data_IF_726591977686
#
_entry.id   IF_726591977686
#
_cell.length_a   1.000
_cell.length_b   1.000
_cell.length_c   1.000
_cell.angle_alpha   90.00
_cell.angle_beta   90.00
_cell.angle_gamma   90.00
#
_symmetry.space_group_name_H-M   'P 1'
#
loop_
_entity.id
_entity.type
_entity.pdbx_description
1 polymer ?
#
# COMPACT_ATOMS: atom_id res chain seq x y z
N UNK A 1 -0.94 25.66 -15.03
CA UNK A 1 -0.92 24.57 -14.17
C UNK A 1 -1.84 23.75 -14.46
N UNK A 2 -1.60 22.20 -14.36
CA UNK A 2 -2.47 21.13 -14.88
C UNK A 2 -3.48 20.92 -14.24
N UNK A 3 -4.67 21.14 -14.42
CA UNK A 3 -5.97 21.10 -13.28
C UNK A 3 -6.51 19.02 -13.50
N UNK A 4 -6.66 18.66 -12.43
CA UNK A 4 -7.06 17.50 -12.70
C UNK A 4 -8.35 16.98 -13.67
N UNK A 5 -8.70 17.87 -13.78
CA UNK A 5 -10.04 18.16 -15.05
C UNK A 5 -9.70 18.42 -16.14
N UNK A 6 -8.33 18.65 -16.71
CA UNK A 6 -7.83 19.18 -17.51
C UNK A 6 -7.15 17.43 -18.09
N UNK A 7 -6.45 16.33 -17.19
CA UNK A 7 -5.88 15.33 -17.39
C UNK A 7 -7.48 14.49 -17.69
N UNK A 8 -8.43 14.44 -16.72
CA UNK A 8 -9.22 13.42 -17.19
C UNK A 8 -9.91 13.78 -18.77
N UNK A 9 -10.06 15.15 -19.39
CA UNK A 9 -10.93 15.11 -20.91
C UNK A 9 -9.59 15.05 -21.39
N UNK A 10 -8.38 14.66 -21.73
CA UNK A 10 -7.36 14.06 -22.39
C UNK A 10 -7.81 12.59 -22.38
N UNK A 11 -7.67 11.97 -21.04
CA UNK A 11 -8.05 10.64 -21.25
C UNK A 11 -9.30 10.37 -22.08
N UNK A 12 -10.64 10.75 -21.28
CA UNK A 12 -11.42 10.53 -22.33
C UNK A 12 -11.41 11.07 -23.94
N UNK A 13 -11.02 12.00 -24.04
CA UNK A 13 -10.75 11.87 -25.90
C UNK A 13 -9.90 11.11 -26.31
N UNK A 14 -8.21 10.77 -25.42
CA UNK A 14 -7.68 9.57 -25.90
C UNK A 14 -8.53 7.97 -26.16
N UNK A 15 -9.18 7.48 -24.97
CA UNK A 15 -10.06 6.52 -24.82
C UNK A 15 -10.79 6.41 -25.58
N UNK A 16 -12.05 7.38 -26.08
CA UNK A 16 -12.59 7.77 -27.20
C UNK A 16 -12.25 7.43 -28.51
N UNK A 17 -11.03 8.41 -29.14
CA UNK A 17 -10.39 7.67 -30.15
C UNK A 17 -10.02 6.66 -30.86
N UNK A 18 -9.17 5.72 -29.53
CA UNK A 18 -9.02 4.48 -29.63
C UNK A 18 -10.15 3.38 -29.77
N UNK A 19 -11.08 3.50 -28.90
CA UNK A 19 -12.82 2.74 -29.08
C UNK A 19 -13.02 2.78 -30.20
N UNK A 20 -12.80 3.81 -30.95
CA UNK A 20 -13.27 3.36 -32.71
C UNK A 20 -12.35 3.44 -33.49
N UNK A 21 -10.93 2.70 -33.37
CA UNK A 21 -9.78 1.70 -33.83
C UNK A 21 -9.22 3.24 -34.32
N UNK A 22 -8.94 4.09 -33.53
CA UNK A 22 -7.17 5.59 -34.03
C UNK A 22 -6.56 4.43 -33.47
N UNK A 23 -5.25 4.64 -34.72
CA UNK A 23 -3.99 3.65 -34.07
C UNK A 23 -3.21 4.57 -32.59
N UNK A 24 -3.18 4.15 -31.95
CA UNK A 24 -2.02 4.64 -30.65
C UNK A 24 -0.80 5.76 -31.23
N UNK A 25 -0.23 5.56 -32.21
CA UNK A 25 0.56 6.86 -33.05
C UNK A 25 0.28 7.97 -33.24
N UNK A 26 -1.14 8.13 -33.92
CA UNK A 26 -2.16 9.55 -34.30
C UNK A 26 -2.29 10.38 -32.69
N UNK A 27 -2.45 9.25 -31.78
CA UNK A 27 -2.67 10.59 -30.33
C UNK A 27 -1.39 11.49 -29.95
N UNK A 28 -0.23 11.08 -30.49
CA UNK A 28 0.51 12.23 -30.35
C UNK A 28 1.91 11.68 -30.60
N UNK A 29 3.02 12.53 -30.59
CA UNK A 29 4.21 12.51 -30.90
C UNK A 29 4.94 10.88 -30.23
N UNK A 30 5.93 10.05 -30.72
CA UNK A 30 6.43 8.95 -30.40
C UNK A 30 7.69 9.78 -29.27
N UNK A 31 7.63 9.41 -28.13
CA UNK A 31 8.59 9.62 -27.22
C UNK A 31 9.31 8.25 -26.62
N UNK A 32 10.98 8.44 -26.48
CA UNK A 32 11.35 7.36 -25.83
C UNK A 32 10.77 7.01 -24.33
N UNK A 33 10.15 6.28 -24.42
CA UNK A 33 10.10 6.08 -22.66
C UNK A 33 11.40 5.48 -21.78
N UNK A 34 11.09 5.90 -21.03
CA UNK A 34 12.23 5.67 -20.10
C UNK A 34 11.00 5.09 -18.79
N UNK A 35 11.99 3.39 -19.03
CA UNK A 35 10.99 2.58 -17.94
C UNK A 35 11.22 2.73 -16.67
N UNK A 36 10.50 3.77 -16.12
CA UNK A 36 10.40 4.29 -14.52
C UNK A 36 11.19 2.68 -13.84
N UNK A 37 11.54 2.62 -12.51
CA UNK A 37 12.19 1.93 -11.64
C UNK A 37 10.85 0.90 -11.47
N UNK A 38 10.78 -0.26 -11.56
CA UNK A 38 10.48 -1.56 -11.43
C UNK A 38 10.12 -1.27 -9.75
N UNK A 39 9.02 -1.90 -9.74
CA UNK A 39 8.12 -1.91 -8.22
C UNK A 39 8.74 -3.42 -7.90
N UNK A 40 9.63 -3.55 -6.71
CA UNK A 40 10.23 -4.80 -6.18
C UNK A 40 9.10 -5.48 -5.26
N UNK A 41 9.07 -6.65 -5.68
CA UNK A 41 8.04 -7.34 -4.99
C UNK A 41 8.36 -7.74 -3.66
N UNK A 42 7.21 -7.69 -2.63
CA UNK A 42 7.43 -8.21 -1.18
C UNK A 42 8.60 -9.27 -1.26
N UNK A 43 9.25 -9.17 -0.25
CA UNK A 43 9.96 -11.20 -0.10
C UNK A 43 8.81 -11.68 0.62
N UNK A 44 8.58 -12.49 -0.11
CA UNK A 44 7.72 -13.75 1.00
C UNK A 44 8.56 -14.89 1.84
N UNK A 45 8.29 -15.16 2.39
CA UNK A 45 8.95 -16.19 3.47
C UNK A 45 7.72 -17.13 3.91
N UNK A 46 7.67 -18.51 4.48
CA UNK A 46 6.62 -19.21 5.03
C UNK A 46 5.68 -18.56 5.79
N UNK A 47 5.68 -17.62 6.64
CA UNK A 47 4.82 -17.54 7.26
C UNK A 47 4.88 -15.42 7.21
N UNK A 48 5.59 -15.17 6.53
CA UNK A 48 5.70 -13.65 6.38
C UNK A 48 5.86 -12.78 4.87
N UNK A 49 5.34 -11.44 5.31
CA UNK A 49 5.86 -10.79 3.36
C UNK A 49 6.35 -9.63 4.37
N UNK A 50 7.59 -9.29 3.85
CA UNK A 50 8.34 -7.84 4.13
C UNK A 50 8.22 -7.61 2.87
N UNK A 51 7.18 -6.12 2.92
CA UNK A 51 7.11 -5.37 1.96
C UNK A 51 8.20 -3.32 1.95
N UNK A 52 8.17 -2.32 1.63
CA UNK A 52 8.50 -1.49 1.16
C UNK A 52 7.27 -0.21 0.90
N UNK A 53 7.56 0.81 1.77
CA UNK A 53 6.59 1.66 1.04
C UNK A 53 6.89 1.85 -0.67
N UNK A 54 6.12 2.33 -1.67
CA UNK A 54 6.37 2.64 -3.01
C UNK A 54 6.50 4.35 -2.64
N UNK A 55 5.73 4.86 -2.00
CA UNK A 55 5.46 6.72 -1.94
C UNK A 55 4.36 7.00 -1.62
N UNK A 56 4.11 8.14 -0.78
CA UNK A 56 3.03 9.05 0.41
C UNK A 56 2.32 9.34 -0.78
N UNK A 57 1.17 9.12 -0.56
CA UNK A 57 0.29 10.21 -1.09
C UNK A 57 0.84 11.82 -0.48
N UNK A 58 -0.70 12.83 -1.13
CA UNK A 58 -0.86 14.04 -0.69
C UNK A 58 -1.50 14.34 0.48
N UNK A 59 -2.09 13.37 1.36
CA UNK A 59 -2.71 13.46 2.69
C UNK A 59 -1.72 12.68 3.66
N UNK A 60 -0.45 12.29 3.02
CA UNK A 60 0.72 11.36 3.50
C UNK A 60 0.61 9.93 4.53
N UNK A 61 -0.33 9.29 3.30
CA UNK A 61 -0.61 7.67 3.62
C UNK A 61 0.30 7.13 2.75
N UNK A 62 1.08 5.91 3.42
CA UNK A 62 2.09 4.90 2.93
C UNK A 62 1.29 4.36 2.27
N UNK A 63 1.71 4.06 0.45
CA UNK A 63 1.17 2.70 -0.26
C UNK A 63 2.35 2.01 -0.34
N UNK A 64 2.42 0.58 -0.35
CA UNK A 64 3.47 -0.18 0.11
C UNK A 64 3.53 -1.07 -1.58
N UNK A 65 4.29 -1.91 -1.31
CA UNK A 65 4.66 -3.07 -2.54
C UNK A 65 3.46 -4.45 -2.40
N UNK A 66 3.13 -4.37 -1.40
CA UNK A 66 2.39 -5.71 -1.16
C UNK A 66 1.02 -5.21 -1.60
N UNK A 67 0.76 -6.35 -2.80
CA UNK A 67 -0.49 -6.62 -3.05
C UNK A 67 -1.66 -7.22 -2.58
N UNK A 68 -3.11 -6.82 -2.69
CA UNK A 68 -3.86 -7.69 -2.44
C UNK A 68 -3.98 -8.85 -2.37
N UNK A 69 -3.66 -9.80 -3.65
CA UNK A 69 -4.00 -10.76 -4.17
C UNK A 69 -2.35 -11.62 -3.08
N UNK A 70 -1.53 -11.01 -3.24
CA UNK A 70 -0.03 -11.58 -2.64
C UNK A 70 -0.34 -11.51 -1.19
N UNK A 71 -1.10 -10.72 -0.63
CA UNK A 71 -1.66 -10.67 0.94
C UNK A 71 -2.49 -11.93 1.44
N UNK A 72 -3.54 -12.10 0.46
CA UNK A 72 -4.61 -13.01 0.84
C UNK A 72 -4.03 -14.50 0.29
N UNK A 73 -3.35 -14.72 -0.70
CA UNK A 73 -2.92 -15.42 -0.97
C UNK A 73 -1.75 -16.06 0.29
N UNK A 74 -0.91 -15.86 0.62
CA UNK A 74 -0.41 -15.98 2.11
C UNK A 74 -1.23 -15.79 3.26
N UNK A 75 -1.88 -15.48 3.67
CA UNK A 75 -2.97 -15.21 4.55
C UNK A 75 -3.78 -16.20 5.05
N UNK A 76 -4.38 -16.74 3.85
CA UNK A 76 -5.03 -18.08 3.67
C UNK A 76 -6.16 -18.11 4.67
N UNK A 77 -6.80 -16.96 5.26
CA UNK A 77 -7.62 -16.68 6.71
C UNK A 77 -6.91 -17.02 8.09
N UNK A 78 -5.63 -16.79 8.11
CA UNK A 78 -4.76 -17.21 9.36
C UNK A 78 -5.06 -15.96 10.02
N UNK A 79 -4.93 -16.06 11.14
CA UNK A 79 -4.47 -14.64 11.60
C UNK A 79 -3.03 -14.13 11.41
N UNK A 80 -2.69 -12.37 11.62
CA UNK A 80 -2.04 -12.06 11.38
C UNK A 80 -1.77 -10.54 11.85
N UNK A 81 -0.42 -10.17 11.81
CA UNK A 81 -0.44 -8.90 12.38
C UNK A 81 0.63 -8.19 11.24
N UNK A 82 0.24 -6.72 11.23
CA UNK A 82 0.84 -5.63 10.35
C UNK A 82 1.47 -4.91 11.55
N UNK A 83 3.32 -4.78 11.20
CA UNK A 83 4.05 -4.34 11.60
C UNK A 83 4.47 -3.35 11.32
N UNK A 84 4.42 -2.01 11.11
CA UNK A 84 5.12 -1.26 10.31
C UNK A 84 6.71 -0.25 10.92
N UNK A 85 7.56 0.13 10.79
CA UNK A 85 9.02 -0.09 11.66
C UNK A 85 9.48 -1.28 11.76
N UNK A 86 11.11 -1.43 12.00
CA UNK A 86 12.06 -2.37 12.78
C UNK A 86 12.57 -2.04 14.24
N UNK A 87 12.79 -0.87 14.33
CA UNK A 87 13.41 -0.70 15.83
C UNK A 87 12.23 0.37 16.80
N UNK A 88 12.50 -0.22 18.02
CA UNK A 88 12.11 0.56 19.42
C UNK A 88 10.58 1.19 19.62
N UNK A 89 9.91 1.22 18.28
CA UNK A 89 8.42 1.75 18.07
C UNK A 89 8.11 0.82 16.97
N UNK A 90 7.46 0.02 17.52
CA UNK A 90 6.73 -1.03 16.35
C UNK A 90 5.01 -0.64 16.35
N UNK A 91 4.66 -0.15 15.06
CA UNK A 91 3.15 0.27 14.97
C UNK A 91 2.37 -1.16 14.63
N UNK A 92 1.25 -2.01 15.32
CA UNK A 92 1.12 -2.99 14.73
C UNK A 92 -0.65 -2.65 14.88
N UNK A 93 -0.78 -3.45 13.75
CA UNK A 93 -2.25 -3.53 13.40
C UNK A 93 -2.73 -5.17 13.20
N UNK A 94 -4.10 -5.49 12.99
CA UNK A 94 -4.12 -6.92 12.99
C UNK A 94 -5.66 -6.87 12.09
N UNK A 95 -6.10 -5.48 11.19
CA UNK A 95 -7.21 -5.83 11.20
C UNK A 95 -7.18 -4.87 9.67
N UNK A 96 -7.84 -5.59 8.44
CA UNK A 96 -7.86 -4.74 7.36
C UNK A 96 -8.89 -4.22 7.16
N UNK A 97 -8.97 -2.79 7.61
CA UNK A 97 -10.02 -2.24 7.66
C UNK A 97 -10.74 -1.78 6.18
N UNK A 98 -12.26 -1.85 5.71
CA UNK A 98 -12.47 -1.39 4.85
C UNK A 98 -12.51 0.16 4.34
N UNK A 99 -12.36 1.12 5.50
CA UNK A 99 -12.22 2.54 5.51
C UNK A 99 -11.05 3.17 6.49
N UNK A 100 -10.85 4.30 5.90
CA UNK A 100 -10.02 5.13 7.06
C UNK A 100 -10.82 5.68 7.98
N UNK A 101 -12.11 5.20 8.22
CA UNK A 101 -12.76 6.24 9.36
C UNK A 101 -13.05 4.98 10.81
N UNK A 102 -12.77 3.78 10.41
CA UNK A 102 -12.38 2.50 11.13
C UNK A 102 -11.40 2.79 11.87
N UNK A 103 -10.99 3.61 11.93
CA UNK A 103 -9.14 3.40 12.94
C UNK A 103 -9.49 4.95 13.97
N UNK A 104 -9.39 5.07 15.29
CA UNK A 104 -9.06 6.34 15.98
C UNK A 104 -7.88 6.96 15.43
N UNK A 105 -7.63 8.22 16.14
CA UNK A 105 -6.98 8.71 15.61
C UNK A 105 -5.43 8.84 16.02
N UNK A 106 -5.58 7.95 16.77
CA UNK A 106 -3.98 7.34 17.45
C UNK A 106 -3.38 5.88 17.54
N UNK A 107 -3.90 5.57 16.48
CA UNK A 107 -3.47 4.39 15.78
C UNK A 107 -3.47 4.33 14.10
N UNK A 108 -2.62 3.32 13.54
CA UNK A 108 -2.70 2.91 12.06
C UNK A 108 -3.78 2.12 11.79
N UNK A 109 -3.81 2.32 10.51
CA UNK A 109 -5.28 1.45 10.08
C UNK A 109 -4.24 1.17 8.72
N UNK A 110 -4.61 -0.26 8.64
CA UNK A 110 -4.42 -0.80 6.79
C UNK A 110 -5.34 -0.92 6.29
N UNK A 111 -5.54 -1.07 5.14
CA UNK A 111 -6.56 -0.96 3.92
C UNK A 111 -5.95 -1.28 3.09
N UNK A 112 -6.76 -1.70 1.85
CA UNK A 112 -6.22 -2.04 0.27
C UNK A 112 -6.60 -0.91 -0.57
N UNK A 113 -5.71 0.05 -0.80
CA UNK A 113 -6.26 1.17 -1.92
C UNK A 113 -6.77 0.64 -2.96
N UNK A 114 -7.95 1.70 -3.64
CA UNK A 114 -8.50 1.25 -4.73
C UNK A 114 -7.42 0.73 -6.21
N UNK A 115 -5.98 0.82 -5.88
CA UNK A 115 -4.45 0.34 -6.47
C UNK A 115 -4.66 -1.20 -6.34
N UNK A 116 -4.91 -1.88 -5.58
CA UNK A 116 -4.89 -2.73 -5.20
C UNK A 116 -3.37 -3.17 -3.81
N UNK A 117 -2.83 -2.11 -3.47
CA UNK A 117 -2.04 -2.21 -2.89
C UNK A 117 -2.10 -2.15 -1.39
N UNK A 118 -1.50 -2.48 -0.44
CA UNK A 118 -1.40 -2.11 0.84
C UNK A 118 -1.18 -0.94 1.31
N UNK A 119 -1.64 -0.17 1.89
CA UNK A 119 -2.24 1.08 2.46
C UNK A 119 -1.89 1.15 3.63
N UNK A 120 -0.79 2.08 4.45
CA UNK A 120 -0.68 2.21 5.58
C UNK A 120 -1.46 3.96 6.17
N UNK A 121 -2.05 4.07 6.61
CA UNK A 121 -2.81 5.32 7.29
C UNK A 121 -2.96 5.23 8.75
N UNK A 122 -2.77 6.56 8.94
CA UNK A 122 -3.31 7.61 10.31
C UNK A 122 -4.46 8.37 10.27
N UNK A 123 -6.18 8.09 10.69
CA UNK A 123 -6.79 8.65 10.43
C UNK A 123 -6.66 10.36 10.84
N UNK A 124 -7.33 11.26 10.03
CA UNK A 124 -6.92 12.69 10.29
C UNK A 124 -5.46 13.42 10.79
N UNK A 125 -4.73 12.48 10.20
CA UNK A 125 -2.88 12.53 10.09
C UNK A 125 -2.24 12.16 8.97
N UNK A 126 -1.22 13.00 8.90
CA UNK A 126 -0.31 12.19 8.23
C UNK A 126 0.48 11.37 8.71
N UNK A 127 0.43 10.23 8.20
CA UNK A 127 1.19 8.79 8.78
C UNK A 127 3.31 9.23 8.75
N UNK A 128 3.77 10.21 8.07
CA UNK A 128 4.74 10.46 8.45
C UNK A 128 5.44 11.51 9.83
N UNK A 129 4.41 12.21 10.19
CA UNK A 129 4.08 13.01 11.22
C UNK A 129 3.93 12.26 12.23
N UNK A 130 3.09 11.22 12.46
CA UNK A 130 2.63 9.82 13.64
C UNK A 130 3.45 9.34 14.00
N UNK A 131 4.25 8.46 13.09
CA UNK A 131 5.19 7.70 12.67
C UNK A 131 6.65 8.28 12.20
N UNK A 132 8.30 8.19 12.70
CA UNK A 132 9.33 8.12 11.97
C UNK A 132 9.54 7.30 11.32
N UNK A 133 9.00 6.94 10.01
CA UNK A 133 9.09 6.34 8.95
C UNK A 133 9.59 6.82 7.53
N UNK A 134 10.10 6.38 6.80
CA UNK A 134 10.90 7.30 5.19
C UNK A 134 10.66 6.13 4.30
N UNK A 135 10.69 6.10 3.17
CA UNK A 135 11.15 5.17 1.90
C UNK A 135 11.74 3.99 2.22
N UNK A 136 12.64 4.11 3.47
CA UNK A 136 13.50 2.13 3.64
C UNK A 136 12.80 1.94 4.75
N UNK A 137 11.90 2.17 5.12
CA UNK A 137 10.84 2.18 6.36
C UNK A 137 10.32 0.30 5.77
N UNK A 138 10.71 -0.30 6.73
CA UNK A 138 9.67 -2.28 6.06
C UNK A 138 8.64 -2.25 6.61
N UNK A 139 7.50 -2.61 5.71
CA UNK A 139 6.47 -3.16 6.39
C UNK A 139 6.99 -4.65 6.63
N UNK A 140 5.71 -5.15 7.95
CA UNK A 140 6.74 -6.83 8.08
C UNK A 140 5.10 -6.96 8.23
N UNK A 141 4.34 -7.93 7.36
CA UNK A 141 3.09 -9.07 7.65
C UNK A 141 3.30 -10.41 8.43
N UNK A 142 3.11 -10.46 9.36
CA UNK A 142 3.43 -11.91 10.14
C UNK A 142 2.18 -12.67 9.83
N UNK A 143 1.97 -14.00 9.43
CA UNK A 143 0.85 -14.51 9.41
C UNK A 143 0.96 -15.96 10.48
N UNK A 144 -0.03 -16.09 11.52
CA UNK A 144 0.01 -16.92 12.69
C UNK A 144 -0.92 -18.33 12.86
N UNK A 145 -0.31 -19.48 12.84
CA UNK A 145 -1.27 -21.05 12.55
C UNK A 145 -1.92 -20.41 13.79
N UNK A 146 -2.28 -19.44 14.95
CA UNK A 146 -3.47 -19.96 15.83
C UNK A 146 -3.53 -18.66 16.48
N UNK A 147 -4.49 -18.17 17.10
CA UNK A 147 -4.64 -17.26 17.73
C UNK A 147 -3.84 -16.79 18.87
N UNK A 148 -3.73 -17.93 19.91
CA UNK A 148 -2.23 -18.56 20.78
C UNK A 148 -0.94 -17.88 20.22
N UNK A 149 -0.66 -18.60 19.25
CA UNK A 149 0.76 -18.00 18.29
C UNK A 149 0.95 -16.91 18.37
N UNK A 150 -0.23 -15.90 18.13
CA UNK A 150 -0.25 -14.28 17.61
C UNK A 150 -0.60 -13.37 19.10
N UNK A 151 -1.06 -14.06 19.90
CA UNK A 151 -0.67 -13.27 21.47
C UNK A 151 0.53 -13.52 22.51
N UNK A 152 0.60 -14.94 22.06
CA UNK A 152 2.19 -14.95 22.77
C UNK A 152 3.35 -14.21 22.11
N UNK A 153 3.29 -14.06 20.82
CA UNK A 153 4.64 -13.26 19.85
C UNK A 153 4.17 -11.85 20.05
N UNK A 154 3.30 -11.16 20.25
CA UNK A 154 2.32 -10.12 20.61
C UNK A 154 3.06 -9.44 21.92
N UNK A 155 2.74 -10.83 23.14
CA UNK A 155 3.14 -10.21 24.34
C UNK A 155 4.28 -10.32 24.77
N UNK A 156 5.17 -10.76 23.66
CA UNK A 156 6.41 -10.93 23.75
C UNK A 156 7.74 -9.35 23.35
N UNK A 157 6.82 -8.65 22.45
CA UNK A 157 6.92 -7.83 22.05
C UNK A 157 7.00 -6.18 22.62
N UNK A 158 5.91 -6.21 24.02
CA UNK A 158 5.71 -5.09 25.01
C UNK A 158 6.57 -5.31 26.41
#
# INVERSE_FOLDING_TARGET
TCRIRNILEIFIDAVGKLAMGMEPKHLGELVPCKLGRRIGLPVKKQNQLLGEFLYFDVYGNGITNISKDEFYQVCNNRPFSIMVGMQRQQYITDVIADDYNEGDSSRIVALFSFTGYLEIAVPQKQLTQFVHIDKNTKILVQFYDSLEEKERDEGTLL
#
